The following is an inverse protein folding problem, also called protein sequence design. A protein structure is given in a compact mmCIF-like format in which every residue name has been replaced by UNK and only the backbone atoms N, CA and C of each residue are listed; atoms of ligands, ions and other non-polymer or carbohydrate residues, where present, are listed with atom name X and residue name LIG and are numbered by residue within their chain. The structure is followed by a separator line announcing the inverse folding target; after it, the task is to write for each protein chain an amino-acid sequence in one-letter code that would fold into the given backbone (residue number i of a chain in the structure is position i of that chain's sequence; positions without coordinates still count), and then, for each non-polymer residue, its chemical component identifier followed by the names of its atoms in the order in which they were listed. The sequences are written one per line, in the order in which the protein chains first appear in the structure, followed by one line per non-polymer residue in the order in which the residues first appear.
data_IF_801288345088
#
_entry.id   IF_801288345088
#
_cell.length_a   1.000
_cell.length_b   1.000
_cell.length_c   1.000
_cell.angle_alpha   90.00
_cell.angle_beta   90.00
_cell.angle_gamma   90.00
#
_symmetry.space_group_name_H-M   'P 1'
#
loop_
_entity.id
_entity.type
_entity.pdbx_description
1 polymer ?
#
# COMPACT_ATOMS: atom_id res chain seq x y z
N UNK A 1 -23.13 -12.27 11.80
CA UNK A 1 -24.75 -13.34 12.32
C UNK A 1 -25.44 -12.44 11.98
N UNK A 2 -25.98 -12.40 10.96
CA UNK A 2 -26.89 -11.82 10.31
C UNK A 2 -27.41 -12.37 8.86
N UNK A 3 -27.84 -13.40 8.58
CA UNK A 3 -28.86 -14.17 7.19
C UNK A 3 -29.13 -14.84 7.58
N UNK A 4 -29.75 -15.50 8.67
CA UNK A 4 -30.75 -16.35 8.78
C UNK A 4 -31.50 -16.33 9.17
N UNK A 5 -31.96 -14.99 9.42
CA UNK A 5 -33.49 -14.53 10.54
C UNK A 5 -34.62 -14.03 9.03
N UNK A 6 -34.89 -14.86 8.08
CA UNK A 6 -36.27 -13.77 7.65
C UNK A 6 -36.72 -15.37 6.39
N UNK A 7 -37.53 -16.33 6.97
CA UNK A 7 -38.27 -17.03 6.70
C UNK A 7 -39.31 -18.01 8.03
N UNK A 8 -39.63 -17.30 8.73
CA UNK A 8 -40.64 -17.94 9.92
C UNK A 8 -41.84 -16.54 10.19
N UNK A 9 -42.19 -16.30 8.79
CA UNK A 9 -43.80 -15.85 9.15
C UNK A 9 -44.93 -17.18 8.90
N UNK A 10 -45.22 -17.38 10.23
CA UNK A 10 -46.57 -18.03 10.36
C UNK A 10 -47.99 -17.42 9.72
N UNK A 11 -48.37 -17.76 9.00
CA UNK A 11 -49.81 -17.42 8.53
C UNK A 11 -50.53 -18.97 9.01
N UNK A 12 -51.81 -18.67 9.65
CA UNK A 12 -52.62 -19.97 10.11
C UNK A 12 -53.46 -20.06 8.75
N UNK A 13 -53.52 -20.87 8.76
CA UNK A 13 -55.02 -21.49 7.99
C UNK A 13 -54.93 -21.51 6.77
N UNK A 14 -54.59 -22.65 5.78
CA UNK A 14 -55.36 -23.61 5.37
C UNK A 14 -54.32 -25.10 4.61
N UNK A 15 -55.16 -26.35 5.25
CA UNK A 15 -54.08 -27.71 4.59
C UNK A 15 -54.03 -27.31 3.08
N UNK A 16 -53.37 -27.02 1.97
CA UNK A 16 -53.05 -27.35 1.22
C UNK A 16 -51.69 -28.21 1.28
N UNK A 17 -51.89 -29.45 1.13
CA UNK A 17 -50.83 -30.20 0.92
C UNK A 17 -49.42 -29.80 0.04
N UNK A 18 -48.61 -29.12 0.99
CA UNK A 18 -47.51 -28.91 0.24
C UNK A 18 -46.52 -29.86 -0.46
N UNK A 19 -46.27 -29.81 -1.58
CA UNK A 19 -45.36 -30.47 -2.41
C UNK A 19 -44.31 -30.04 -1.70
N UNK A 20 -43.82 -30.96 -0.83
CA UNK A 20 -42.16 -30.47 0.42
C UNK A 20 -41.27 -31.01 -0.67
N UNK A 21 -40.95 -30.21 -1.96
CA UNK A 21 -39.61 -30.32 -2.06
C UNK A 21 -38.51 -30.52 -1.25
N UNK A 22 -37.81 -31.28 -1.28
CA UNK A 22 -36.65 -31.66 -0.66
C UNK A 22 -35.20 -30.81 -1.06
N UNK A 23 -34.88 -29.83 -0.29
CA UNK A 23 -33.79 -28.99 -0.60
C UNK A 23 -32.89 -29.70 -1.44
N UNK A 24 -32.51 -30.43 -1.24
CA UNK A 24 -31.37 -30.93 -2.81
C UNK A 24 -32.09 -31.31 -4.08
N UNK A 25 -33.38 -31.14 -4.07
CA UNK A 25 -34.24 -31.69 -4.88
C UNK A 25 -34.45 -29.90 -5.75
N UNK A 26 -34.84 -29.12 -4.91
CA UNK A 26 -35.04 -28.24 -5.29
C UNK A 26 -33.65 -27.15 -5.80
N UNK A 27 -32.27 -27.70 -4.91
CA UNK A 27 -31.01 -27.36 -5.74
C UNK A 27 -31.33 -27.85 -7.18
N UNK A 28 -31.16 -28.92 -7.11
CA UNK A 28 -31.00 -29.52 -8.19
C UNK A 28 -31.55 -29.13 -9.55
N UNK A 29 -32.88 -28.98 -9.28
CA UNK A 29 -34.19 -28.15 -10.16
C UNK A 29 -33.43 -27.18 -11.05
N UNK A 30 -32.95 -26.05 -10.12
CA UNK A 30 -32.73 -24.56 -9.76
C UNK A 30 -31.31 -24.10 -10.22
N UNK A 31 -30.52 -25.51 -10.39
CA UNK A 31 -29.07 -24.96 -11.27
C UNK A 31 -28.67 -24.02 -9.75
N UNK A 32 -28.87 -24.66 -8.61
CA UNK A 32 -28.06 -24.32 -7.29
C UNK A 32 -26.63 -25.25 -7.17
N UNK A 33 -25.45 -24.48 -7.01
CA UNK A 33 -24.36 -25.28 -6.47
C UNK A 33 -24.10 -26.76 -6.93
N UNK A 34 -24.54 -27.20 -8.59
CA UNK A 34 -24.37 -28.11 -8.98
C UNK A 34 -22.70 -28.68 -9.66
N UNK A 35 -22.01 -27.76 -9.56
CA UNK A 35 -20.70 -27.51 -9.77
C UNK A 35 -19.71 -26.51 -9.26
N UNK A 36 -18.52 -26.75 -9.00
CA UNK A 36 -17.79 -26.23 -8.38
C UNK A 36 -16.44 -26.05 -9.31
N UNK A 37 -16.40 -24.82 -9.68
CA UNK A 37 -15.07 -24.31 -10.35
C UNK A 37 -13.96 -24.04 -9.25
N UNK A 38 -13.02 -24.06 -9.55
CA UNK A 38 -11.62 -23.62 -8.57
C UNK A 38 -10.67 -22.52 -9.91
N UNK A 39 -9.95 -21.73 -9.58
CA UNK A 39 -9.84 -21.11 -11.15
C UNK A 39 -8.38 -20.27 -9.97
N UNK A 40 -7.17 -20.18 -11.04
CA UNK A 40 -6.13 -19.21 -10.44
C UNK A 40 -6.06 -17.85 -11.51
N UNK A 41 -5.95 -17.14 -10.84
CA UNK A 41 -5.78 -15.92 -11.69
C UNK A 41 -4.69 -14.78 -11.72
N UNK A 42 -4.39 -14.40 -12.49
CA UNK A 42 -3.42 -13.09 -12.78
C UNK A 42 -3.42 -11.91 -13.06
N UNK A 43 -3.05 -11.35 -12.45
CA UNK A 43 -3.26 -9.31 -12.99
C UNK A 43 -2.93 -8.55 -12.49
N UNK A 44 -3.35 -7.30 -12.70
CA UNK A 44 -2.96 -6.32 -11.37
C UNK A 44 -3.49 -6.16 -10.17
N UNK A 45 -3.83 -7.16 -9.55
CA UNK A 45 -4.03 -7.75 -8.64
C UNK A 45 -3.26 -8.53 -8.11
N UNK A 46 -2.28 -9.02 -8.74
CA UNK A 46 -1.19 -9.97 -7.88
C UNK A 46 -2.07 -11.70 -8.35
N UNK A 47 -1.87 -12.47 -7.58
CA UNK A 47 -1.67 -13.46 -8.12
C UNK A 47 -3.12 -14.16 -7.29
N UNK A 48 -3.98 -14.57 -7.68
CA UNK A 48 -5.24 -15.25 -6.59
C UNK A 48 -5.38 -16.75 -7.12
N UNK A 49 -6.65 -17.25 -6.10
CA UNK A 49 -7.29 -18.71 -6.30
C UNK A 49 -9.31 -17.78 -6.06
N UNK A 50 -9.65 -18.63 -6.52
CA UNK A 50 -11.41 -19.01 -6.67
C UNK A 50 -11.54 -20.09 -6.82
N UNK A 51 -12.85 -20.10 -5.79
CA UNK A 51 -14.06 -21.30 -5.89
C UNK A 51 -15.37 -20.35 -6.65
N UNK A 52 -15.42 -20.94 -6.99
CA UNK A 52 -16.90 -20.47 -8.08
C UNK A 52 -17.88 -21.64 -7.73
N UNK A 53 -18.93 -21.34 -8.04
CA UNK A 53 -20.26 -21.96 -8.39
C UNK A 53 -21.60 -21.58 -8.66
N UNK A 54 -22.11 -22.09 -9.74
CA UNK A 54 -23.58 -21.41 -9.64
C UNK A 54 -24.52 -21.20 -9.20
N UNK A 55 -25.16 -19.91 -9.45
CA UNK A 55 -26.84 -20.02 -8.56
C UNK A 55 -27.60 -19.66 -9.64
N UNK A 56 -28.52 -20.76 -10.47
CA UNK A 56 -29.35 -20.75 -11.49
C UNK A 56 -28.11 -21.04 -12.78
N UNK A 57 -29.23 -20.05 -14.01
CA UNK A 57 -28.33 -19.94 -15.32
C UNK A 57 -28.04 -19.21 -15.58
N UNK A 58 -28.29 -17.73 -14.34
CA UNK A 58 -27.37 -16.51 -14.90
C UNK A 58 -26.54 -16.04 -14.31
N UNK A 59 -26.33 -16.29 -13.08
CA UNK A 59 -25.36 -16.05 -12.23
C UNK A 59 -24.79 -16.98 -11.12
N UNK A 60 -23.37 -16.61 -10.67
CA UNK A 60 -22.59 -17.87 -10.70
C UNK A 60 -21.84 -16.60 -9.30
N UNK A 61 -21.87 -17.54 -7.92
CA UNK A 61 -20.93 -16.59 -6.61
C UNK A 61 -19.37 -16.94 -6.97
N UNK A 62 -18.77 -16.39 -6.66
CA UNK A 62 -17.22 -16.43 -6.44
C UNK A 62 -16.75 -16.15 -5.26
N UNK A 63 -15.60 -17.20 -4.62
CA UNK A 63 -15.23 -16.46 -3.73
C UNK A 63 -13.66 -16.90 -3.58
N UNK A 64 -13.00 -16.30 -3.02
CA UNK A 64 -11.28 -16.03 -3.11
C UNK A 64 -9.95 -15.76 -2.42
N UNK A 65 -9.11 -15.60 -2.53
CA UNK A 65 -8.15 -15.05 -2.43
C UNK A 65 -7.01 -14.32 -3.94
N UNK A 66 -6.75 -12.91 -2.81
CA UNK A 66 -5.74 -12.39 -4.12
C UNK A 66 -4.56 -11.73 -3.63
N UNK A 67 -3.53 -11.81 -4.10
CA UNK A 67 -1.98 -11.51 -3.14
C UNK A 67 -1.31 -11.02 -4.38
N UNK A 68 -0.35 -9.52 -3.79
CA UNK A 68 0.94 -8.84 -4.46
C UNK A 68 1.89 -9.71 -4.18
N UNK A 69 2.59 -10.19 -4.71
CA UNK A 69 3.83 -10.68 -5.16
C UNK A 69 5.08 -9.56 -4.36
N UNK A 70 5.96 -9.99 -3.47
CA UNK A 70 6.65 -8.69 -3.20
C UNK A 70 7.97 -8.27 -3.87
N UNK A 71 6.93 -8.02 -4.59
CA UNK A 71 8.15 -7.14 -5.53
C UNK A 71 9.20 -5.61 -4.97
N UNK A 72 10.08 -5.88 -5.00
CA UNK A 72 10.78 -4.31 -4.47
C UNK A 72 11.32 -3.20 -5.24
N UNK A 73 10.98 -1.93 -5.58
CA UNK A 73 11.17 -1.09 -6.02
C UNK A 73 11.73 -0.18 -5.34
N UNK A 74 12.75 0.25 -6.17
CA UNK A 74 14.24 0.83 -5.76
C UNK A 74 14.01 2.26 -6.16
N UNK A 75 13.97 3.49 -5.15
CA UNK A 75 13.32 4.75 -5.42
C UNK A 75 14.53 5.93 -4.79
N UNK A 76 15.20 6.55 -5.22
CA UNK A 76 16.39 6.81 -4.87
C UNK A 76 16.13 8.58 -4.80
N UNK A 77 16.43 9.24 -3.41
CA UNK A 77 16.25 10.69 -2.66
C UNK A 77 17.46 10.90 -2.18
N UNK A 78 17.54 12.45 -2.25
CA UNK A 78 18.88 12.99 -1.88
C UNK A 78 18.19 13.59 -0.47
N UNK A 79 19.76 13.06 0.20
CA UNK A 79 19.76 13.90 1.39
C UNK A 79 20.03 15.45 1.36
N UNK A 80 19.38 16.18 2.22
CA UNK A 80 19.48 17.60 2.37
C UNK A 80 19.78 18.72 3.57
N UNK A 81 20.24 19.29 3.57
CA UNK A 81 19.49 20.20 4.49
C UNK A 81 18.46 21.27 4.17
N UNK A 82 17.55 21.92 5.11
CA UNK A 82 16.91 22.78 5.05
C UNK A 82 17.50 24.02 4.41
N UNK A 83 18.80 24.29 5.25
CA UNK A 83 19.58 25.74 4.77
C UNK A 83 20.51 25.52 3.54
N UNK A 84 21.30 24.52 3.46
CA UNK A 84 22.27 24.27 2.58
C UNK A 84 21.59 24.12 1.15
N UNK A 85 22.13 24.55 -0.11
CA UNK A 85 21.65 24.57 -1.30
C UNK A 85 23.07 23.99 -2.05
N UNK A 86 23.91 24.14 -1.64
CA UNK A 86 25.13 23.59 -2.48
C UNK A 86 26.07 22.80 -1.75
N UNK A 87 26.36 21.72 -3.11
CA UNK A 87 27.79 20.67 -3.16
C UNK A 87 28.52 20.62 -1.90
N UNK A 88 29.10 21.67 -1.85
CA UNK A 88 30.30 21.82 -1.16
C UNK A 88 30.10 21.58 0.58
N UNK A 89 29.56 23.03 0.42
CA UNK A 89 29.05 23.27 2.19
C UNK A 89 28.22 21.52 2.79
N UNK A 90 28.16 20.89 1.86
CA UNK A 90 27.39 19.61 2.15
C UNK A 90 28.24 18.45 2.40
N UNK A 91 29.02 18.78 1.79
CA UNK A 91 30.54 17.58 1.88
C UNK A 91 31.21 17.88 3.05
N UNK A 92 31.46 19.46 3.17
CA UNK A 92 32.19 19.98 4.33
C UNK A 92 31.59 19.25 5.28
N UNK A 93 30.16 19.41 5.71
CA UNK A 93 29.34 18.88 6.70
C UNK A 93 29.62 17.18 6.82
N UNK A 94 29.13 16.84 5.62
CA UNK A 94 29.21 15.79 5.80
C UNK A 94 30.74 15.05 6.48
N UNK A 95 32.22 15.63 6.25
CA UNK A 95 33.06 15.32 6.83
C UNK A 95 33.37 15.66 7.70
N UNK A 96 33.07 16.60 8.57
CA UNK A 96 32.56 17.13 10.12
C UNK A 96 32.02 16.28 10.57
N UNK A 97 30.52 15.75 10.01
CA UNK A 97 30.00 14.63 11.08
C UNK A 97 30.74 13.41 11.21
N UNK A 98 31.46 13.04 9.87
CA UNK A 98 32.14 11.45 9.51
C UNK A 98 33.31 11.87 10.47
N UNK A 99 34.05 12.86 11.10
CA UNK A 99 35.05 12.80 11.90
C UNK A 99 34.52 12.70 13.33
N UNK A 100 32.91 12.93 13.83
CA UNK A 100 32.33 13.06 14.83
C UNK A 100 31.64 11.19 15.18
N UNK A 101 31.03 10.80 14.53
CA UNK A 101 30.43 9.82 14.59
C UNK A 101 31.27 8.54 13.98
N UNK A 102 32.24 8.65 13.44
CA UNK A 102 32.70 7.37 12.53
C UNK A 102 31.81 7.07 11.14
N UNK A 103 30.95 7.92 10.78
CA UNK A 103 29.72 7.43 9.55
C UNK A 103 29.74 8.68 9.10
N UNK A 104 29.70 8.72 7.35
CA UNK A 104 29.68 9.62 6.55
C UNK A 104 28.44 9.61 6.20
N UNK A 105 27.77 11.10 6.23
CA UNK A 105 26.23 11.34 5.31
C UNK A 105 26.66 11.26 3.58
N UNK A 106 25.79 10.43 3.60
CA UNK A 106 25.87 10.17 1.88
C UNK A 106 24.92 11.44 1.22
N UNK A 107 25.10 11.23 -0.01
CA UNK A 107 24.00 12.92 -0.77
C UNK A 107 22.94 12.04 -1.07
N UNK A 108 22.96 10.54 -0.86
CA UNK A 108 21.29 10.22 -1.40
C UNK A 108 21.79 8.48 -0.65
N UNK A 109 19.52 8.56 -0.66
CA UNK A 109 19.19 7.21 -0.08
C UNK A 109 18.29 6.61 -1.05
N UNK A 110 18.25 5.05 -0.59
CA UNK A 110 17.81 4.05 -1.86
C UNK A 110 16.38 3.85 -0.99
N UNK A 111 15.39 4.16 -0.72
CA UNK A 111 14.38 3.91 -0.53
C UNK A 111 13.49 2.44 -1.46
N UNK A 112 12.99 1.30 -0.73
CA UNK A 112 12.61 -0.21 -0.93
C UNK A 112 11.20 0.04 -1.14
N UNK A 113 10.82 0.40 -2.17
CA UNK A 113 8.63 0.48 -2.23
C UNK A 113 8.60 -1.29 -2.58
N UNK A 114 7.17 -1.65 -1.65
CA UNK A 114 7.03 -2.71 -1.65
C UNK A 114 5.57 -3.11 -1.32
N UNK A 115 4.72 -3.86 -2.47
CA UNK A 115 2.94 -3.82 -2.46
C UNK A 115 2.54 -4.83 -1.59
N UNK A 116 2.18 -4.96 -0.71
CA UNK A 116 1.09 -5.26 0.55
C UNK A 116 -0.10 -5.70 0.26
N UNK A 117 -0.80 -5.72 -0.95
CA UNK A 117 -2.00 -5.84 -1.26
C UNK A 117 -2.52 -7.31 -1.47
N UNK A 118 -3.31 -7.78 -0.18
CA UNK A 118 -3.50 -9.04 0.27
C UNK A 118 -5.03 -9.07 0.68
N UNK A 119 -5.80 -9.94 -0.34
CA UNK A 119 -7.71 -9.35 -0.22
C UNK A 119 -8.45 -10.91 -0.36
N UNK A 120 -9.02 -11.08 0.62
CA UNK A 120 -10.41 -11.88 0.28
C UNK A 120 -11.20 -11.29 -0.50
N UNK A 121 -11.71 -11.82 -1.65
CA UNK A 121 -12.79 -11.14 -3.28
C UNK A 121 -14.07 -11.99 -2.25
N UNK A 122 -15.01 -11.61 -2.59
CA UNK A 122 -16.46 -11.75 -2.57
C UNK A 122 -17.09 -11.57 -3.51
N UNK A 123 -17.47 -11.95 -5.02
CA UNK A 123 -17.78 -11.58 -6.00
C UNK A 123 -18.76 -12.53 -6.90
N UNK A 124 -19.99 -12.07 -7.44
CA UNK A 124 -21.16 -12.42 -8.17
C UNK A 124 -20.77 -12.12 -9.59
N UNK A 125 -20.82 -12.84 -10.39
CA UNK A 125 -20.57 -12.89 -12.01
C UNK A 125 -22.35 -13.28 -12.44
N UNK A 126 -22.40 -12.12 -13.27
CA UNK A 126 -23.21 -12.48 -14.47
C UNK A 126 -23.95 -12.62 -15.58
N UNK A 127 -24.28 -13.47 -16.21
CA UNK A 127 -23.79 -13.89 -17.69
C UNK A 127 -25.43 -13.48 -18.26
N UNK A 128 -25.37 -12.56 -19.20
CA UNK A 128 -26.83 -11.83 -19.62
C UNK A 128 -27.53 -12.87 -20.18
N UNK A 129 -26.74 -14.03 -21.35
CA UNK A 129 -26.95 -14.82 -22.31
C UNK A 129 -26.93 -16.52 -21.84
N UNK A 130 -27.59 -16.82 -21.47
CA UNK A 130 -28.27 -18.14 -20.93
C UNK A 130 -27.12 -19.11 -21.93
N UNK A 131 -27.49 -19.27 -23.49
CA UNK A 131 -26.86 -19.80 -24.29
C UNK A 131 -25.45 -19.51 -24.68
N UNK A 132 -24.85 -18.75 -24.48
CA UNK A 132 -23.50 -17.88 -24.45
C UNK A 132 -22.89 -17.30 -23.18
N UNK A 133 -22.34 -18.18 -22.71
CA UNK A 133 -21.68 -18.18 -21.45
C UNK A 133 -20.67 -17.34 -21.29
N UNK A 134 -19.93 -16.83 -22.66
CA UNK A 134 -18.60 -16.12 -23.03
C UNK A 134 -18.72 -14.66 -22.15
N UNK A 135 -19.98 -13.88 -21.66
CA UNK A 135 -19.65 -12.50 -22.04
C UNK A 135 -20.28 -12.57 -20.20
N UNK A 136 -19.81 -12.16 -19.10
CA UNK A 136 -20.07 -12.15 -17.81
C UNK A 136 -19.98 -10.60 -17.49
N UNK A 137 -20.72 -9.98 -16.40
CA UNK A 137 -20.58 -8.56 -15.79
C UNK A 137 -20.34 -9.10 -14.36
N UNK A 138 -19.27 -8.29 -13.58
CA UNK A 138 -18.93 -8.75 -12.14
C UNK A 138 -19.21 -7.74 -11.24
N UNK A 139 -20.02 -8.11 -10.21
CA UNK A 139 -19.71 -6.94 -9.10
C UNK A 139 -19.52 -7.35 -7.71
N UNK A 140 -18.94 -7.30 -6.65
CA UNK A 140 -18.56 -7.60 -5.42
C UNK A 140 -17.96 -6.65 -4.61
N UNK A 141 -17.08 -7.08 -3.45
CA UNK A 141 -15.98 -6.87 -3.28
C UNK A 141 -14.63 -7.42 -2.97
N UNK A 142 -13.80 -6.91 -3.01
CA UNK A 142 -12.60 -7.56 -2.25
C UNK A 142 -12.08 -6.68 -0.43
N UNK A 143 -11.58 -7.73 0.40
CA UNK A 143 -11.59 -7.05 1.78
C UNK A 143 -10.75 -7.38 2.04
N UNK A 144 -9.39 -6.43 2.30
CA UNK A 144 -8.14 -6.92 3.40
C UNK A 144 -7.76 -5.98 4.16
N UNK A 145 -6.11 -5.72 4.14
CA UNK A 145 -6.01 -4.86 4.94
C UNK A 145 -5.48 -3.32 4.54
N UNK A 146 -6.00 -2.32 5.16
CA UNK A 146 -5.87 -1.27 4.47
C UNK A 146 -4.49 -0.43 4.26
N UNK A 147 -3.39 -0.82 3.86
CA UNK A 147 -1.83 -0.68 4.43
C UNK A 147 -2.11 -1.88 2.56
N UNK A 148 -1.53 -1.06 1.56
CA UNK A 148 -1.47 -1.29 0.16
C UNK A 148 0.36 -1.79 -0.31
N UNK A 149 1.22 -0.60 0.46
CA UNK A 149 2.46 -0.76 0.09
C UNK A 149 2.84 -0.11 1.12
N UNK A 150 4.34 -0.60 1.30
CA UNK A 150 5.19 0.28 2.41
C UNK A 150 6.57 0.81 1.87
N UNK A 151 7.32 1.71 2.15
CA UNK A 151 8.35 2.05 1.93
C UNK A 151 9.09 2.20 3.00
N UNK A 152 10.70 1.83 2.94
CA UNK A 152 11.79 2.13 3.80
C UNK A 152 12.84 2.26 3.17
N UNK A 153 13.93 2.56 3.80
CA UNK A 153 15.49 2.57 3.52
C UNK A 153 16.28 1.26 3.48
N UNK A 154 17.25 1.22 2.99
CA UNK A 154 17.82 -0.34 2.57
C UNK A 154 18.98 -0.04 4.09
N UNK A 155 19.33 -1.43 4.71
CA UNK A 155 20.22 -1.50 5.17
C UNK A 155 21.13 -1.00 5.04
N UNK A 156 21.40 -0.89 3.86
CA UNK A 156 23.38 -0.40 3.23
C UNK A 156 22.99 1.15 3.68
N UNK A 157 22.10 1.69 3.84
CA UNK A 157 21.59 3.29 3.93
C UNK A 157 21.95 3.91 5.69
N UNK A 158 21.94 3.29 6.23
CA UNK A 158 21.68 2.44 7.69
C UNK A 158 22.58 3.48 8.32
N UNK A 159 23.88 3.47 8.06
CA UNK A 159 24.87 3.94 8.96
C UNK A 159 24.94 5.93 8.37
N UNK A 160 24.34 6.19 6.91
CA UNK A 160 24.35 7.45 6.88
C UNK A 160 23.26 8.26 7.73
N UNK A 161 22.02 6.99 7.34
CA UNK A 161 20.99 7.87 8.45
C UNK A 161 21.13 8.20 9.70
N UNK A 162 22.06 7.18 10.37
CA UNK A 162 22.41 7.62 12.00
C UNK A 162 23.51 8.53 12.21
N UNK A 163 24.14 9.10 10.88
CA UNK A 163 24.96 10.14 11.50
C UNK A 163 23.78 11.07 11.32
N UNK A 164 23.03 11.12 10.20
CA UNK A 164 21.87 12.56 10.25
C UNK A 164 21.05 12.53 11.60
N UNK A 165 20.63 11.56 12.21
CA UNK A 165 20.42 11.32 13.11
C UNK A 165 21.05 11.84 14.53
N UNK A 166 22.10 11.53 14.30
CA UNK A 166 22.94 12.13 15.48
C UNK A 166 23.09 13.77 15.22
N UNK A 167 23.37 14.11 13.96
CA UNK A 167 23.49 15.43 13.66
C UNK A 167 22.43 15.92 14.16
N UNK A 168 21.08 16.04 13.87
CA UNK A 168 19.99 16.65 14.41
C UNK A 168 19.54 16.75 15.78
N UNK A 169 20.31 15.19 16.48
CA UNK A 169 20.25 15.43 18.12
C UNK A 169 21.16 16.41 18.72
N UNK A 170 22.30 16.76 17.90
CA UNK A 170 23.14 18.05 18.33
C UNK A 170 22.50 19.17 18.19
N UNK A 171 22.45 19.20 16.86
CA UNK A 171 21.20 20.24 16.32
C UNK A 171 20.78 21.20 17.55
N UNK A 172 19.61 19.99 18.24
CA UNK A 172 18.11 20.40 18.95
C UNK A 172 18.81 21.14 19.92
N UNK A 173 20.21 19.70 20.59
CA UNK A 173 20.93 20.58 21.96
C UNK A 173 21.82 21.77 21.81
N UNK A 174 22.11 22.32 20.42
CA UNK A 174 22.75 23.22 20.57
C UNK A 174 21.84 24.35 20.55
N UNK A 175 20.66 24.18 20.10
CA UNK A 175 19.67 25.33 19.53
C UNK A 175 18.81 25.94 20.99
N UNK A 176 19.05 24.62 21.77
CA UNK A 176 18.00 24.84 22.80
C UNK A 176 18.59 25.46 24.40
N UNK A 177 20.44 25.25 23.78
CA UNK A 177 21.53 26.14 25.22
C UNK A 177 21.57 25.20 26.44
N UNK A 178 20.83 24.00 25.96
CA UNK A 178 20.78 22.98 26.91
C UNK A 178 22.31 22.92 27.54
N UNK A 179 22.83 22.82 29.24
CA UNK A 179 24.10 22.19 29.38
C UNK A 179 24.46 20.88 28.61
N UNK A 180 25.26 21.01 27.67
CA UNK A 180 25.36 19.76 27.15
C UNK A 180 26.72 18.65 27.71
N UNK A 181 25.84 18.25 28.89
CA UNK A 181 26.62 16.98 29.77
C UNK A 181 26.12 16.15 28.29
N UNK A 182 27.61 15.00 28.35
CA UNK A 182 27.80 14.39 27.32
C UNK A 182 25.99 13.75 26.50
N UNK A 183 26.25 13.86 25.40
CA UNK A 183 25.19 13.01 24.74
C UNK A 183 25.76 11.55 24.33
N UNK A 184 25.63 10.82 24.91
CA UNK A 184 25.50 9.11 24.70
C UNK A 184 24.45 9.04 23.73
N UNK A 185 25.22 8.84 22.46
CA UNK A 185 24.46 8.15 21.01
C UNK A 185 25.31 6.54 20.63
N UNK A 186 24.43 5.50 20.89
CA UNK A 186 25.16 4.12 20.63
C UNK A 186 26.40 4.18 20.83
N UNK A 187 26.90 4.22 22.50
CA UNK A 187 27.89 3.80 23.04
C UNK A 187 29.09 5.21 23.09
N UNK A 188 28.63 6.08 22.51
CA UNK A 188 29.53 7.25 22.43
C UNK A 188 29.30 8.45 22.79
N UNK A 189 30.03 9.05 24.19
CA UNK A 189 29.76 10.58 24.41
C UNK A 189 30.27 11.51 23.62
N UNK A 190 29.37 12.82 23.19
CA UNK A 190 29.70 13.51 22.66
C UNK A 190 29.67 14.74 23.68
N UNK A 191 30.59 15.41 24.01
CA UNK A 191 30.95 16.64 24.72
C UNK A 191 30.87 17.88 24.18
N UNK A 192 29.96 18.90 24.55
CA UNK A 192 30.20 20.16 24.36
C UNK A 192 31.29 21.41 25.43
N UNK A 193 31.37 21.80 24.73
CA UNK A 193 32.35 22.63 25.70
C UNK A 193 30.96 24.06 26.93
N UNK A 194 31.66 24.09 27.93
CA UNK A 194 30.82 24.70 28.94
C UNK A 194 31.19 26.52 28.23
N UNK A 195 31.60 26.81 27.64
CA UNK A 195 31.77 28.09 27.24
C UNK A 195 30.99 28.63 26.47
N UNK A 196 29.94 29.95 27.00
CA UNK A 196 29.30 30.51 26.35
C UNK A 196 29.45 31.14 25.20
N UNK A 197 30.58 31.71 25.04
CA UNK A 197 30.98 32.18 23.35
C UNK A 197 31.13 31.51 22.98
N UNK A 198 31.62 30.26 22.70
CA UNK A 198 31.92 29.02 22.14
C UNK A 198 30.19 28.17 21.75
N UNK A 199 29.37 28.15 22.72
CA UNK A 199 27.89 27.62 22.68
C UNK A 199 27.37 28.58 21.41
N UNK A 200 27.53 30.06 21.70
CA UNK A 200 26.74 30.42 20.48
C UNK A 200 27.31 30.49 19.19
N UNK A 201 28.50 30.19 18.90
CA UNK A 201 29.72 29.81 18.25
C UNK A 201 29.21 29.14 16.95
N UNK A 202 29.12 27.54 18.18
CA UNK A 202 28.51 26.11 17.43
C UNK A 202 27.02 26.23 17.24
N UNK A 203 25.95 27.08 18.64
CA UNK A 203 24.60 27.28 17.62
C UNK A 203 24.65 28.11 16.29
N UNK A 204 25.01 28.95 15.95
CA UNK A 204 25.18 29.65 15.21
C UNK A 204 25.49 28.96 13.80
N UNK A 205 26.46 28.04 13.83
CA UNK A 205 27.16 26.77 12.54
C UNK A 205 25.89 26.04 12.57
N UNK A 206 25.57 25.38 13.80
CA UNK A 206 24.00 24.37 13.34
C UNK A 206 22.90 25.58 12.73
N UNK A 207 22.42 26.35 13.36
CA UNK A 207 21.68 27.77 12.71
C UNK A 207 21.85 27.75 11.04
N UNK A 208 23.38 27.97 10.46
CA UNK A 208 23.42 28.28 9.30
C UNK A 208 23.70 26.77 8.51
N UNK A 209 23.65 25.93 8.80
CA UNK A 209 23.93 24.18 8.11
C UNK A 209 21.74 23.70 8.27
N UNK A 210 21.01 24.28 9.32
CA UNK A 210 19.81 23.67 9.37
C UNK A 210 19.68 22.30 10.29
N UNK A 211 18.74 21.24 9.82
CA UNK A 211 18.39 20.31 10.23
C UNK A 211 18.11 19.32 8.42
N UNK A 212 18.66 17.82 8.82
CA UNK A 212 19.04 17.31 7.72
C UNK A 212 17.78 16.41 7.63
N UNK A 213 17.58 15.60 6.55
CA UNK A 213 16.70 14.48 6.31
C UNK A 213 16.50 13.79 4.53
N UNK A 214 16.04 12.90 4.61
CA UNK A 214 15.60 12.75 3.14
C UNK A 214 14.76 13.98 2.45
N UNK A 215 15.08 14.80 1.47
CA UNK A 215 14.52 15.36 0.91
C UNK A 215 12.82 15.09 -0.05
N UNK A 216 12.10 15.36 0.29
CA UNK A 216 10.79 14.97 -0.42
C UNK A 216 10.41 15.64 -1.27
N UNK A 217 9.73 17.07 -1.01
CA UNK A 217 9.31 17.55 -1.82
C UNK A 217 9.39 18.88 -0.90
N UNK A 218 8.14 20.17 -1.36
CA UNK A 218 7.63 20.88 -0.73
C UNK A 218 6.35 20.81 0.17
N UNK A 219 6.25 21.26 1.26
CA UNK A 219 4.82 21.56 2.51
C UNK A 219 3.83 22.34 1.08
N UNK A 220 2.63 22.03 1.29
CA UNK A 220 1.35 22.75 0.63
C UNK A 220 1.34 24.29 1.51
N UNK A 221 1.44 24.09 2.78
CA UNK A 221 1.27 25.12 3.70
C UNK A 221 1.51 26.13 3.48
N UNK A 222 3.02 25.98 3.50
CA UNK A 222 4.20 26.96 3.36
C UNK A 222 4.74 27.32 2.40
N UNK A 223 4.75 25.86 1.61
CA UNK A 223 5.86 25.85 0.19
C UNK A 223 7.59 25.88 0.95
N UNK A 224 7.80 25.54 2.17
CA UNK A 224 8.92 25.39 2.49
C UNK A 224 9.34 23.79 2.54
N UNK A 225 10.46 23.75 2.13
CA UNK A 225 11.03 22.34 1.98
C UNK A 225 10.41 21.06 3.09
N UNK A 226 9.59 20.02 2.27
CA UNK A 226 9.92 18.71 3.50
C UNK A 226 10.67 17.90 3.29
N UNK A 227 11.28 18.07 4.11
CA UNK A 227 12.81 17.22 4.40
C UNK A 227 12.45 16.01 6.03
N UNK A 228 11.91 14.73 5.48
CA UNK A 228 11.95 13.68 6.22
C UNK A 228 13.14 13.21 7.15
N UNK A 229 12.92 13.51 8.31
CA UNK A 229 13.95 13.19 8.95
C UNK A 229 13.94 11.49 9.67
N UNK A 230 15.24 10.91 9.40
CA UNK A 230 15.24 9.44 10.14
C UNK A 230 14.31 9.49 11.51
N UNK A 231 13.49 8.10 11.99
CA UNK A 231 12.79 8.28 12.89
C UNK A 231 13.82 7.64 13.95
N UNK A 232 13.68 7.33 15.25
CA UNK A 232 14.58 6.32 16.74
C UNK A 232 15.43 5.31 15.79
N UNK A 233 14.77 4.33 15.19
CA UNK A 233 15.61 3.66 14.15
C UNK A 233 16.32 4.14 13.45
N UNK A 234 16.54 5.43 13.23
CA UNK A 234 17.39 5.63 12.24
C UNK A 234 17.33 4.89 10.68
N UNK A 235 15.63 5.29 10.59
CA UNK A 235 14.71 4.68 9.31
C UNK A 235 14.15 5.50 9.02
N UNK A 236 13.71 5.88 7.63
CA UNK A 236 12.82 6.36 6.45
C UNK A 236 11.66 5.68 6.23
N UNK A 237 10.80 6.25 6.65
CA UNK A 237 9.58 5.08 6.51
C UNK A 237 7.84 5.73 5.90
N UNK A 238 7.76 5.29 5.21
CA UNK A 238 5.99 5.43 4.57
C UNK A 238 5.42 4.45 4.09
N UNK A 239 4.30 4.79 4.63
CA UNK A 239 3.14 3.65 4.20
C UNK A 239 1.58 3.90 3.34
N UNK A 240 1.49 3.46 2.21
CA UNK A 240 0.25 3.55 1.27
C UNK A 240 -0.93 3.06 2.16
N UNK A 241 -1.92 3.45 2.09
CA UNK A 241 -2.97 2.91 2.32
C UNK A 241 -3.99 3.38 1.90
N UNK A 242 -5.08 2.64 1.89
CA UNK A 242 -6.64 2.37 1.53
C UNK A 242 -7.46 2.28 2.14
N UNK A 243 -9.21 2.21 1.71
CA UNK A 243 -10.16 1.00 2.53
C UNK A 243 -9.85 -0.37 2.70
N UNK A 244 -10.52 -0.78 3.77
CA UNK A 244 -10.31 -2.04 3.72
C UNK A 244 -11.09 -2.71 2.92
N UNK A 245 -12.62 -2.53 2.97
CA UNK A 245 -13.28 -2.91 1.89
C UNK A 245 -13.53 -1.75 0.58
N UNK A 246 -13.18 -2.13 -0.46
CA UNK A 246 -12.69 -2.55 -2.00
C UNK A 246 -14.18 -2.57 -2.51
N UNK A 247 -15.37 -2.19 -2.39
CA UNK A 247 -16.42 -2.42 -3.60
C UNK A 247 -15.38 -2.78 -5.44
N UNK A 248 -16.26 -3.74 -5.67
CA UNK A 248 -15.98 -3.76 -7.49
C UNK A 248 -17.03 -4.02 -8.25
N UNK A 249 -16.29 -2.98 -9.34
CA UNK A 249 -17.01 -3.70 -10.60
C UNK A 249 -16.78 -3.93 -11.86
N UNK A 250 -16.96 -4.95 -12.45
CA UNK A 250 -16.50 -5.51 -13.77
C UNK A 250 -16.95 -6.30 -15.12
N UNK A 251 -16.46 -6.39 -15.75
CA UNK A 251 -16.98 -7.56 -17.05
C UNK A 251 -15.95 -8.35 -17.74
N UNK A 252 -15.94 -9.27 -18.24
CA UNK A 252 -15.19 -10.27 -18.89
C UNK A 252 -15.70 -10.95 -19.85
N UNK A 253 -14.50 -11.46 -20.51
CA UNK A 253 -14.84 -12.62 -21.36
C UNK A 253 -14.01 -13.87 -21.50
N UNK A 254 -14.73 -15.12 -21.60
CA UNK A 254 -13.95 -15.86 -21.31
C UNK A 254 -14.43 -17.24 -22.34
N UNK A 255 -13.74 -18.15 -22.46
CA UNK A 255 -14.29 -19.34 -23.43
C UNK A 255 -13.35 -20.78 -23.13
N UNK A 256 -13.84 -21.97 -23.98
CA UNK A 256 -13.56 -23.18 -23.20
C UNK A 256 -11.92 -23.02 -24.05
N UNK A 257 -11.16 -23.10 -23.05
CA UNK A 257 -9.20 -23.38 -23.47
C UNK A 257 -9.06 -24.73 -24.68
N UNK A 258 -9.20 -25.64 -24.47
CA UNK A 258 -9.69 -26.63 -25.74
C UNK A 258 -11.07 -27.09 -25.81
N UNK A 259 -11.09 -27.15 -26.94
CA UNK A 259 -11.85 -27.57 -27.97
C UNK A 259 -12.64 -28.89 -28.04
N UNK A 260 -12.10 -29.91 -27.26
CA UNK A 260 -12.55 -30.91 -26.85
C UNK A 260 -12.82 -31.00 -25.18
N UNK A 261 -12.91 -31.05 -24.80
CA UNK A 261 -12.72 -30.41 -23.39
C UNK A 261 -13.33 -29.19 -22.39
N UNK A 262 -14.87 -29.33 -22.14
CA UNK A 262 -15.30 -28.05 -21.38
C UNK A 262 -15.20 -28.08 -20.11
N UNK A 263 -13.94 -28.53 -19.45
CA UNK A 263 -13.72 -28.41 -17.78
C UNK A 263 -12.83 -27.37 -17.90
N UNK A 264 -12.09 -26.67 -18.65
CA UNK A 264 -10.64 -25.95 -18.62
C UNK A 264 -11.46 -24.59 -19.60
N UNK A 265 -11.48 -23.11 -18.73
CA UNK A 265 -11.83 -22.26 -19.27
C UNK A 265 -10.76 -21.24 -19.01
N UNK A 266 -10.50 -20.27 -19.80
CA UNK A 266 -9.66 -19.13 -20.04
C UNK A 266 -10.96 -17.89 -19.57
N UNK A 267 -10.95 -16.69 -19.19
CA UNK A 267 -11.23 -15.33 -19.25
C UNK A 267 -10.43 -14.73 -18.91
N UNK A 268 -10.55 -13.12 -19.48
CA UNK A 268 -10.22 -11.79 -19.43
C UNK A 268 -11.39 -11.09 -18.73
N UNK A 269 -10.66 -10.31 -17.46
CA UNK A 269 -11.27 -9.48 -16.52
C UNK A 269 -11.26 -8.60 -16.50
N UNK A 270 -11.44 -7.66 -16.39
CA UNK A 270 -11.45 -5.84 -16.76
C UNK A 270 -12.53 -5.58 -15.83
N UNK A 271 -11.80 -4.59 -14.99
CA UNK A 271 -12.99 -3.44 -14.08
C UNK A 271 -12.17 -2.73 -12.80
N UNK A 272 -13.35 -2.09 -11.98
CA UNK A 272 -12.99 -1.01 -11.54
C UNK A 272 -13.11 -1.32 -10.06
N UNK A 273 -11.42 -1.61 -9.34
CA UNK A 273 -11.86 -1.66 -7.45
C UNK A 273 -12.09 -0.17 -7.21
N UNK A 274 -12.91 0.20 -6.26
CA UNK A 274 -13.43 1.56 -5.46
C UNK A 274 -12.56 1.55 -4.62
N UNK A 275 -11.38 2.37 -4.03
CA UNK A 275 -10.27 2.29 -2.66
C UNK A 275 -11.28 3.07 -1.50
N UNK A 276 -12.47 3.99 -1.97
CA UNK A 276 -13.34 4.38 -1.33
C UNK A 276 -12.45 6.20 -1.14
N UNK A 277 -12.19 6.37 -1.81
CA UNK A 277 -11.53 7.74 -2.01
C UNK A 277 -10.36 7.74 -2.63
N UNK A 278 -9.26 8.81 -2.84
CA UNK A 278 -7.89 8.64 -2.53
C UNK A 278 -7.19 7.86 -1.82
N UNK A 279 -6.38 7.03 -1.81
CA UNK A 279 -5.10 6.31 -1.24
C UNK A 279 -4.28 7.22 -0.35
N UNK A 280 -3.80 7.20 0.64
CA UNK A 280 -2.89 8.55 1.74
C UNK A 280 -1.85 7.50 1.39
N UNK A 281 -0.37 8.61 1.32
CA UNK A 281 0.87 7.94 1.30
C UNK A 281 1.37 8.69 2.79
N UNK A 282 1.39 8.03 4.28
CA UNK A 282 1.84 8.82 5.02
C UNK A 282 3.15 8.16 5.88
N UNK A 283 4.23 9.30 6.10
CA UNK A 283 5.27 9.11 6.31
C UNK A 283 5.41 8.94 7.72
N UNK A 284 6.28 8.24 8.47
CA UNK A 284 6.90 8.15 9.48
C UNK A 284 6.31 9.25 10.98
N UNK A 285 6.67 10.69 10.67
CA UNK A 285 6.36 11.54 11.29
C UNK A 285 4.73 12.02 11.21
N UNK A 286 4.27 11.30 9.98
CA UNK A 286 2.42 11.58 9.89
C UNK A 286 2.28 12.61 9.28
N UNK A 287 2.99 12.55 7.79
CA UNK A 287 3.14 13.86 7.16
C UNK A 287 2.26 12.80 6.06
N UNK A 288 0.75 13.52 5.13
CA UNK A 288 0.41 12.65 4.22
C UNK A 288 1.07 13.45 2.69
N UNK A 289 1.73 12.64 2.40
CA UNK A 289 2.72 13.25 0.67
C UNK A 289 1.29 13.40 -0.33
N UNK A 290 0.60 12.65 -0.34
CA UNK A 290 -0.61 13.15 -1.00
C UNK A 290 -1.39 14.56 -0.65
N UNK A 291 -1.54 15.04 0.13
CA UNK A 291 -2.38 16.25 0.84
C UNK A 291 -1.31 17.41 0.86
N UNK A 292 -0.34 17.03 2.29
CA UNK A 292 0.44 18.26 2.76
C UNK A 292 1.53 18.17 1.81
N UNK A 293 2.37 17.90 0.38
CA UNK A 293 3.16 17.66 0.10
C UNK A 293 3.06 17.75 -1.30
N UNK A 294 3.96 18.66 -2.28
CA UNK A 294 3.82 18.82 -3.68
C UNK A 294 5.16 18.65 -3.97
N UNK A 295 4.89 19.09 -5.62
CA UNK A 295 6.62 19.03 -5.81
C UNK A 295 7.56 17.31 -5.61
N UNK A 296 7.00 16.68 -5.33
CA UNK A 296 7.95 15.58 -4.91
C UNK A 296 8.44 15.00 -5.68
N UNK A 297 10.23 14.99 -6.11
CA UNK A 297 10.77 14.58 -6.49
C UNK A 297 10.34 12.97 -6.95
N UNK A 298 11.86 13.03 -8.51
CA UNK A 298 11.93 11.68 -9.00
C UNK A 298 10.42 10.59 -9.40
N UNK A 299 10.47 9.57 -9.09
CA UNK A 299 9.71 8.56 -9.82
C UNK A 299 8.66 8.44 -8.75
N UNK A 300 9.16 8.71 -7.37
CA UNK A 300 7.63 8.70 -6.62
C UNK A 300 6.96 10.03 -6.78
N UNK A 301 7.16 11.10 -7.19
CA UNK A 301 6.10 12.28 -7.59
C UNK A 301 5.00 11.49 -8.60
N UNK A 302 5.65 10.90 -9.67
CA UNK A 302 4.82 9.86 -10.51
C UNK A 302 3.99 9.13 -10.05
N UNK A 303 4.66 8.21 -9.21
CA UNK A 303 3.63 7.47 -8.37
C UNK A 303 2.33 8.16 -7.44
N UNK A 304 3.21 9.19 -6.63
CA UNK A 304 1.81 10.17 -5.68
C UNK A 304 0.70 10.46 -6.71
N UNK A 305 1.19 11.32 -7.65
CA UNK A 305 0.24 11.94 -8.97
C UNK A 305 -0.54 10.97 -9.34
N UNK A 306 0.23 9.97 -10.03
CA UNK A 306 -0.69 8.12 -10.14
C UNK A 306 -1.84 7.91 -8.98
N UNK A 307 -1.74 7.81 -7.60
CA UNK A 307 -2.39 7.73 -6.49
C UNK A 307 -3.81 8.70 -6.51
N UNK A 308 -3.25 10.39 -6.67
CA UNK A 308 -4.20 11.18 -6.69
C UNK A 308 -4.98 11.21 -7.55
N UNK A 309 -4.75 10.79 -9.07
CA UNK A 309 -5.37 10.94 -10.16
C UNK A 309 -6.15 9.68 -10.00
N UNK A 310 -6.06 8.29 -9.53
CA UNK A 310 -6.98 7.05 -9.75
C UNK A 310 -7.52 7.20 -8.32
N UNK A 311 -8.93 7.68 -8.38
CA UNK A 311 -10.11 7.22 -7.42
C UNK A 311 -10.29 6.22 -7.27
N UNK A 312 -9.69 5.05 -8.19
CA UNK A 312 -10.36 3.82 -8.49
C UNK A 312 -9.05 2.80 -8.88
N UNK A 313 -8.79 1.44 -8.43
CA UNK A 313 -8.27 0.83 -9.03
C UNK A 313 -8.01 0.18 -10.35
N UNK A 314 -7.61 0.12 -11.02
CA UNK A 314 -8.28 -0.62 -12.33
C UNK A 314 -7.09 -2.22 -12.50
N UNK A 315 -8.50 -2.91 -12.29
CA UNK A 315 -7.94 -4.12 -12.50
C UNK A 315 -8.28 -5.07 -14.10
N UNK A 316 -7.26 -5.84 -13.89
CA UNK A 316 -6.96 -6.10 -15.38
C UNK A 316 -6.64 -7.72 -14.69
N UNK A 317 -7.19 -8.73 -15.68
CA UNK A 317 -7.11 -10.48 -14.45
C UNK A 317 -7.04 -10.97 -16.10
N UNK A 318 -6.28 -12.41 -16.07
CA UNK A 318 -6.28 -13.57 -17.15
C UNK A 318 -6.79 -14.69 -15.95
N UNK A 319 -7.85 -15.20 -15.95
CA UNK A 319 -8.26 -16.14 -15.21
C UNK A 319 -8.18 -17.89 -15.76
N UNK A 320 -7.85 -18.65 -15.50
CA UNK A 320 -7.70 -20.14 -15.67
C UNK A 320 -8.61 -20.83 -14.67
N UNK A 321 -9.73 -21.34 -15.16
CA UNK A 321 -10.91 -22.13 -13.97
C UNK A 321 -10.98 -23.72 -14.70
N UNK A 322 -11.33 -24.08 -13.91
CA UNK A 322 -11.15 -25.58 -14.12
C UNK A 322 -12.34 -26.34 -13.29
N UNK A 323 -13.30 -26.71 -13.74
CA UNK A 323 -14.33 -27.47 -13.49
C UNK A 323 -14.21 -28.63 -13.04
N UNK A 324 -14.23 -29.25 -10.90
CA UNK A 324 -14.14 -30.17 -10.32
C UNK A 324 -15.14 -31.13 -11.08
N UNK A 325 -16.42 -31.27 -10.63
CA UNK A 325 -17.75 -31.76 -10.72
C UNK A 325 -18.91 -31.40 -11.21
#
# INVERSE_FOLDING_TARGET
MLFVTLLFLTTQGQERQSDYIPVSQYWKEHNILQHLDVSITLGTTGVGFDFASPIGDYLQVRAGYAFMPHIHHNMTFGIQSDQIKDDVSFNNMADAIENFTGYRIHNQVVMVGVPTINNVKLLVDVFPFKNNRHWHFTAGAYWGPSQIAKAYNRTEDMPSLMAVSTYNHMYEKAIVREPLVSVNYNGNDFYFPDDPELKDEIKNIFLSYGRMGVRIGNRVSDGSPYIMEPDEDSMVKAKARSNSLKPYLGFGYGGRLFKNNDRYTVSFDCGAMFWGGSPSVVTHDGTDLVNDVRDIGGKVGAYVDLIKFFKVYPVLNVRLTKTIF
#
